data_IF_870025970341
#
_entry.id   IF_870025970341
#
_cell.length_a   1.000
_cell.length_b   1.000
_cell.length_c   1.000
_cell.angle_alpha   90.00
_cell.angle_beta   90.00
_cell.angle_gamma   90.00
#
_symmetry.space_group_name_H-M   'P 1'
#
loop_
_entity.id
_entity.type
_entity.pdbx_description
1 polymer ?
#
# COMPACT_ATOMS: atom_id res chain seq x y z
N UNK A 1 5.91 23.38 -32.85
CA UNK A 1 4.67 22.92 -31.81
C UNK A 1 4.81 22.30 -30.89
N UNK A 2 4.38 23.16 -29.17
CA UNK A 2 5.10 23.19 -28.36
C UNK A 2 4.91 21.57 -27.25
N UNK A 3 5.88 21.13 -27.57
CA UNK A 3 6.03 19.56 -26.58
C UNK A 3 5.94 20.01 -24.93
N UNK A 4 6.15 21.15 -24.63
CA UNK A 4 6.52 21.71 -23.03
C UNK A 4 5.01 21.69 -22.64
N UNK A 5 4.03 22.55 -23.51
CA UNK A 5 2.63 22.46 -23.30
C UNK A 5 1.82 21.68 -22.66
N UNK A 6 1.96 20.74 -23.75
CA UNK A 6 1.30 19.42 -23.46
C UNK A 6 1.91 18.56 -22.28
N UNK A 7 3.37 18.61 -22.20
CA UNK A 7 3.71 17.77 -20.64
C UNK A 7 3.05 19.00 -19.61
N UNK A 8 3.47 20.12 -19.55
CA UNK A 8 2.48 20.87 -18.30
C UNK A 8 1.43 20.47 -18.36
N UNK A 9 0.39 20.77 -19.00
CA UNK A 9 -0.64 20.32 -19.49
C UNK A 9 -1.48 19.06 -18.80
N UNK A 10 -0.61 17.93 -19.45
CA UNK A 10 -0.92 16.36 -19.09
C UNK A 10 -0.41 16.45 -17.56
N UNK A 11 0.60 16.89 -17.02
CA UNK A 11 1.16 16.53 -15.76
C UNK A 11 -0.27 17.17 -14.86
N UNK A 12 -0.71 18.38 -15.16
CA UNK A 12 -1.63 18.93 -13.95
C UNK A 12 -2.81 18.22 -14.39
N UNK A 13 -2.86 17.56 -15.40
CA UNK A 13 -4.58 16.97 -15.85
C UNK A 13 -4.27 15.35 -15.05
N UNK A 14 -2.91 14.87 -14.85
CA UNK A 14 -2.69 13.63 -14.06
C UNK A 14 -2.80 13.77 -12.65
N UNK A 15 -2.13 15.21 -12.05
CA UNK A 15 -2.68 15.31 -10.46
C UNK A 15 -3.91 15.57 -9.93
N UNK A 16 -4.77 16.33 -11.30
CA UNK A 16 -5.99 16.37 -11.23
C UNK A 16 -6.93 15.29 -10.84
N UNK A 17 -6.78 14.07 -11.79
CA UNK A 17 -7.37 12.94 -11.70
C UNK A 17 -6.77 11.92 -10.79
N UNK A 18 -5.39 12.10 -10.21
CA UNK A 18 -5.33 11.79 -8.69
C UNK A 18 -6.03 12.71 -7.48
N UNK A 19 -6.08 13.42 -7.52
CA UNK A 19 -6.47 14.05 -6.64
C UNK A 19 -8.30 13.67 -6.70
N UNK A 20 -8.76 13.94 -7.80
CA UNK A 20 -10.63 13.51 -7.56
C UNK A 20 -10.44 11.83 -6.91
N UNK A 21 -9.84 11.04 -7.94
CA UNK A 21 -9.37 9.91 -7.27
C UNK A 21 -9.61 9.47 -6.06
N UNK A 22 -8.80 10.11 -5.60
CA UNK A 22 -7.98 10.24 -4.33
C UNK A 22 -9.38 10.61 -2.88
N UNK A 23 -9.28 12.34 -3.50
CA UNK A 23 -11.08 12.42 -2.55
C UNK A 23 -12.06 12.16 -2.65
N UNK A 24 -12.61 11.48 -3.53
CA UNK A 24 -13.68 10.63 -3.88
C UNK A 24 -13.68 9.39 -3.48
N UNK A 25 -12.81 8.88 -3.29
CA UNK A 25 -12.52 7.19 -2.58
C UNK A 25 -12.21 7.47 -0.59
N UNK A 26 -11.77 8.64 -0.48
CA UNK A 26 -11.59 9.08 0.43
C UNK A 26 -13.00 9.25 1.72
N UNK A 27 -13.39 9.79 0.74
CA UNK A 27 -15.30 10.46 0.77
C UNK A 27 -15.88 9.33 1.33
N UNK A 28 -16.34 8.59 0.08
CA UNK A 28 -16.78 7.10 -0.04
C UNK A 28 -16.79 6.35 1.43
N UNK A 29 -14.87 5.86 1.54
CA UNK A 29 -14.53 5.01 2.50
C UNK A 29 -14.83 5.49 3.81
N UNK A 30 -14.80 7.04 4.06
CA UNK A 30 -15.36 7.69 5.34
C UNK A 30 -17.18 7.24 5.49
N UNK A 31 -17.94 7.60 4.73
CA UNK A 31 -19.10 7.42 4.78
C UNK A 31 -19.03 5.84 4.87
N UNK A 32 -19.23 5.12 4.50
CA UNK A 32 -19.30 3.74 4.31
C UNK A 32 -19.12 3.22 6.13
N UNK A 33 -17.94 3.86 6.49
CA UNK A 33 -17.03 3.30 7.81
C UNK A 33 -18.03 4.27 9.10
N UNK A 34 -18.68 5.43 8.63
CA UNK A 34 -19.49 6.12 9.85
C UNK A 34 -20.57 5.45 9.71
N UNK A 35 -21.19 4.82 8.54
CA UNK A 35 -22.60 3.98 8.31
C UNK A 35 -22.77 2.80 8.88
N UNK A 36 -21.24 1.97 8.96
CA UNK A 36 -20.59 1.22 9.76
C UNK A 36 -21.16 1.54 11.67
N UNK A 37 -20.35 2.02 11.68
CA UNK A 37 -20.61 2.75 13.57
C UNK A 37 -22.20 3.15 13.45
N UNK A 38 -22.97 3.70 12.63
CA UNK A 38 -23.84 3.81 13.16
C UNK A 38 -24.92 2.42 13.06
N UNK A 39 -24.67 1.95 12.18
CA UNK A 39 -25.61 0.36 12.13
C UNK A 39 -25.20 -0.24 13.30
N UNK A 40 -24.17 -0.14 14.18
CA UNK A 40 -23.39 -1.08 15.01
C UNK A 40 -24.19 -0.27 16.36
N UNK A 41 -24.40 0.93 16.23
CA UNK A 41 -25.11 1.73 17.51
C UNK A 41 -26.43 1.27 17.12
N UNK A 42 -27.21 1.03 15.83
CA UNK A 42 -28.58 0.51 16.18
C UNK A 42 -28.78 -0.97 16.68
N UNK A 43 -27.84 -1.49 16.55
CA UNK A 43 -27.80 -3.27 16.81
C UNK A 43 -27.33 -3.04 18.21
N UNK A 44 -26.98 -2.22 18.87
CA UNK A 44 -26.69 -2.20 20.54
C UNK A 44 -27.95 -2.52 20.88
N UNK A 45 -28.64 -1.86 20.59
CA UNK A 45 -30.10 -1.71 21.16
C UNK A 45 -31.14 -3.21 21.16
N UNK A 46 -30.54 -3.62 20.04
CA UNK A 46 -31.60 -5.06 19.59
C UNK A 46 -31.03 -6.78 20.10
N UNK A 47 -30.24 -6.80 20.60
CA UNK A 47 -29.73 -8.09 21.20
C UNK A 47 -27.72 -8.23 21.18
N UNK A 48 -27.23 -8.03 22.47
CA UNK A 48 -26.11 -8.56 22.26
C UNK A 48 -25.09 -9.54 21.74
N UNK A 49 -24.78 -9.49 20.98
CA UNK A 49 -23.79 -10.95 20.18
C UNK A 49 -22.50 -10.56 19.69
N UNK A 50 -21.28 -10.91 20.22
CA UNK A 50 -19.55 -10.84 19.68
C UNK A 50 -19.89 -10.96 18.46
N UNK A 51 -19.94 -12.31 17.87
CA UNK A 51 -19.94 -12.93 16.62
C UNK A 51 -20.34 -12.12 15.60
N UNK A 52 -21.59 -11.16 15.68
CA UNK A 52 -22.30 -10.42 15.03
C UNK A 52 -21.83 -9.22 14.17
N UNK A 53 -21.12 -8.76 15.75
CA UNK A 53 -20.24 -6.62 15.41
C UNK A 53 -19.42 -7.66 14.81
N UNK A 54 -18.41 -8.80 15.05
CA UNK A 54 -17.42 -8.71 14.14
C UNK A 54 -17.45 -9.16 12.71
N UNK A 55 -18.75 -10.18 12.21
CA UNK A 55 -19.03 -10.30 10.60
C UNK A 55 -19.32 -9.47 9.94
N UNK A 56 -20.51 -8.40 10.83
CA UNK A 56 -20.61 -6.84 10.38
C UNK A 56 -19.64 -5.75 10.23
N UNK A 57 -18.63 -5.91 10.87
CA UNK A 57 -17.35 -4.97 10.77
C UNK A 57 -16.47 -5.56 9.31
N UNK A 58 -16.52 -6.86 9.29
CA UNK A 58 -15.43 -7.60 7.92
C UNK A 58 -16.60 -7.25 6.64
N UNK A 59 -17.74 -7.82 6.98
CA UNK A 59 -18.97 -7.40 5.81
C UNK A 59 -18.97 -6.22 4.96
N UNK A 60 -18.78 -5.15 5.89
CA UNK A 60 -18.84 -3.50 5.76
C UNK A 60 -17.87 -3.08 5.23
N UNK A 61 -16.84 -3.65 5.24
CA UNK A 61 -15.07 -3.48 5.12
C UNK A 61 -15.20 -4.11 3.09
N UNK A 62 -15.84 -5.34 3.02
CA UNK A 62 -15.89 -5.80 2.44
C UNK A 62 -16.53 -4.75 0.95
N UNK A 63 -17.50 -4.24 1.30
CA UNK A 63 -19.11 -3.84 0.72
C UNK A 63 -18.25 -2.14 0.18
N UNK A 64 -17.33 -2.14 0.81
CA UNK A 64 -16.51 -0.48 0.79
C UNK A 64 -15.85 -0.54 -0.55
N UNK A 65 -15.15 -1.91 -0.71
CA UNK A 65 -14.18 -2.15 -1.26
C UNK A 65 -15.38 -2.46 -2.49
N UNK A 66 -16.38 -2.94 -2.50
CA UNK A 66 -17.30 -3.70 -4.01
C UNK A 66 -18.18 -1.96 -4.47
N UNK A 67 -18.68 -1.61 -3.61
CA UNK A 67 -19.17 -0.12 -4.03
C UNK A 67 -18.15 0.77 -4.81
N UNK A 68 -16.99 0.71 -4.40
CA UNK A 68 -16.16 1.71 -4.90
C UNK A 68 -15.35 1.01 -6.33
N UNK A 69 -15.46 0.01 -6.12
CA UNK A 69 -15.43 -0.88 -7.83
C UNK A 69 -16.15 -0.76 -8.63
N UNK A 70 -17.52 -0.68 -8.16
CA UNK A 70 -18.80 -0.44 -8.98
C UNK A 70 -18.92 0.73 -9.81
N UNK A 71 -17.76 2.13 -8.78
CA UNK A 71 -18.19 3.48 -8.98
C UNK A 71 -16.97 4.01 -9.88
N UNK A 72 -15.92 2.86 -10.44
CA UNK A 72 -14.63 2.85 -11.22
C UNK A 72 -13.78 4.00 -9.99
N UNK A 73 -14.04 3.53 -9.19
CA UNK A 73 -13.12 4.63 -7.80
C UNK A 73 -11.88 3.46 -7.35
N UNK A 74 -10.74 3.76 -6.83
CA UNK A 74 -10.02 3.07 -5.78
C UNK A 74 -10.58 2.30 -4.83
N UNK A 75 -11.24 0.46 -4.78
CA UNK A 75 -11.27 -0.06 -4.00
C UNK A 75 -10.36 -0.30 -2.73
N UNK A 76 -9.10 -0.14 -2.78
CA UNK A 76 -7.79 -0.40 -2.07
C UNK A 76 -7.87 0.94 -1.08
N UNK A 77 -8.28 1.90 -1.86
CA UNK A 77 -8.21 3.49 -1.14
C UNK A 77 -9.26 3.22 -0.34
N UNK A 78 -10.20 3.13 -0.78
CA UNK A 78 -11.47 3.23 -0.24
C UNK A 78 -12.08 2.35 1.35
N UNK A 79 -11.48 0.90 1.17
CA UNK A 79 -11.41 -0.11 2.21
C UNK A 79 -10.37 0.33 3.18
N UNK A 80 -8.81 1.17 3.16
CA UNK A 80 -8.24 1.43 3.91
C UNK A 80 -9.13 2.93 4.82
N UNK A 81 -9.05 3.79 4.07
CA UNK A 81 -9.98 4.73 4.58
C UNK A 81 -11.27 4.30 5.65
N UNK A 82 -12.00 3.51 4.81
CA UNK A 82 -13.16 2.94 5.72
C UNK A 82 -12.45 1.98 6.68
N UNK A 83 -11.67 1.57 7.16
CA UNK A 83 -11.20 0.79 8.22
C UNK A 83 -10.39 1.59 9.42
N UNK A 84 -10.46 2.95 8.86
CA UNK A 84 -9.39 4.16 9.59
C UNK A 84 -10.81 4.71 10.51
N UNK A 85 -11.53 4.83 9.45
CA UNK A 85 -13.20 5.35 10.09
C UNK A 85 -13.56 5.08 11.37
N UNK A 86 -13.44 3.29 10.88
CA UNK A 86 -14.17 2.16 11.53
C UNK A 86 -13.28 1.80 12.85
N UNK A 87 -11.95 2.05 12.87
CA UNK A 87 -11.15 1.94 14.10
C UNK A 87 -11.61 3.14 14.60
N UNK A 88 -11.93 4.11 14.54
CA UNK A 88 -11.88 5.53 15.81
C UNK A 88 -13.43 5.33 16.13
N UNK A 89 -14.04 5.19 14.93
CA UNK A 89 -15.68 5.75 15.05
C UNK A 89 -16.14 4.17 15.92
N UNK A 90 -16.17 3.27 15.37
CA UNK A 90 -16.74 1.41 15.59
C UNK A 90 -16.24 1.25 16.82
N UNK A 91 -14.73 1.53 17.45
CA UNK A 91 -14.42 0.86 18.44
C UNK A 91 -15.01 1.55 19.98
N UNK A 92 -15.59 2.44 19.99
CA UNK A 92 -16.24 3.31 21.17
C UNK A 92 -17.73 2.77 20.96
N UNK A 93 -18.18 2.14 20.11
CA UNK A 93 -19.28 1.44 19.99
C UNK A 93 -19.76 -0.26 20.21
N UNK A 94 -18.27 -1.16 20.19
CA UNK A 94 -18.21 -2.29 20.14
C UNK A 94 -17.95 -2.80 21.81
N UNK A 95 -18.43 -3.54 21.65
CA UNK A 95 -18.61 -4.53 23.41
C UNK A 95 -17.02 -5.20 23.36
N UNK A 96 -16.17 -4.75 24.21
CA UNK A 96 -14.36 -5.20 25.12
C UNK A 96 -14.68 -6.60 24.59
N UNK A 97 -15.39 -7.71 24.23
CA UNK A 97 -14.69 -8.98 23.93
C UNK A 97 -14.75 -8.83 22.55
N UNK A 98 -15.51 -8.34 21.88
CA UNK A 98 -15.55 -7.90 20.13
C UNK A 98 -14.37 -7.47 20.06
N UNK A 99 -13.66 -6.53 20.64
CA UNK A 99 -12.41 -5.58 19.87
C UNK A 99 -10.79 -6.70 20.35
N UNK A 100 -11.54 -7.65 21.16
CA UNK A 100 -10.15 -8.24 21.29
C UNK A 100 -10.33 -9.31 20.28
N UNK A 101 -11.32 -10.09 19.99
CA UNK A 101 -11.66 -11.02 19.27
C UNK A 101 -11.64 -10.29 17.33
N UNK A 102 -11.96 -9.20 17.38
CA UNK A 102 -11.68 -8.27 15.89
C UNK A 102 -10.18 -8.40 15.64
N UNK A 103 -9.40 -7.68 17.16
CA UNK A 103 -8.00 -7.64 16.62
C UNK A 103 -6.96 -8.82 16.50
N UNK A 104 -7.55 -10.16 16.85
CA UNK A 104 -6.91 -10.82 16.87
C UNK A 104 -7.11 -11.50 15.24
N UNK A 105 -8.53 -11.78 14.84
CA UNK A 105 -8.60 -12.08 13.63
C UNK A 105 -8.34 -11.35 12.42
N UNK A 106 -7.81 -10.24 12.92
CA UNK A 106 -7.58 -9.26 11.31
C UNK A 106 -5.88 -9.86 11.45
N UNK A 107 -5.66 -9.79 12.86
CA UNK A 107 -4.24 -9.89 13.02
C UNK A 107 -3.58 -11.13 12.30
N UNK A 108 -4.63 -12.24 12.71
CA UNK A 108 -4.26 -13.61 12.38
C UNK A 108 -4.36 -13.92 10.58
N UNK A 109 -5.61 -12.53 9.88
CA UNK A 109 -5.83 -12.89 8.47
C UNK A 109 -4.70 -12.16 7.79
N UNK A 110 -3.92 -11.14 8.56
CA UNK A 110 -3.18 -10.32 7.84
C UNK A 110 -1.90 -10.77 7.95
N UNK A 111 -1.37 -11.68 8.73
CA UNK A 111 -0.22 -12.61 9.20
C UNK A 111 -0.50 -14.19 7.85
N UNK A 112 -1.46 -14.27 7.57
CA UNK A 112 -2.02 -15.14 6.22
C UNK A 112 -1.44 -15.43 5.09
N UNK A 113 -2.25 -13.97 5.00
CA UNK A 113 -2.44 -13.29 3.66
C UNK A 113 -0.90 -12.62 3.34
N UNK A 114 0.22 -12.23 4.08
CA UNK A 114 1.21 -12.20 4.22
C UNK A 114 2.06 -13.13 4.04
N UNK A 115 1.99 -14.83 4.51
CA UNK A 115 2.36 -15.60 4.31
C UNK A 115 2.01 -16.14 2.62
N UNK A 116 1.04 -15.78 2.11
CA UNK A 116 0.80 -16.42 0.58
C UNK A 116 1.67 -15.35 0.13
N UNK A 117 1.65 -13.75 -0.01
CA UNK A 117 2.14 -12.88 -0.71
C UNK A 117 3.69 -13.72 -0.89
N UNK A 118 4.16 -13.92 0.22
CA UNK A 118 6.16 -13.82 0.39
C UNK A 118 6.32 -15.52 -0.66
N UNK A 119 5.30 -16.23 -0.44
CA UNK A 119 5.29 -17.76 -0.80
C UNK A 119 4.92 -17.55 -2.08
N UNK A 120 4.04 -16.95 -2.86
CA UNK A 120 3.59 -16.73 -4.42
C UNK A 120 4.83 -15.89 -4.85
N UNK A 121 5.66 -14.86 -4.24
CA UNK A 121 6.88 -14.84 -4.36
C UNK A 121 8.04 -15.38 -4.44
N UNK A 122 8.38 -16.47 -3.19
CA UNK A 122 8.97 -17.34 -3.81
C UNK A 122 9.08 -18.37 -4.65
N UNK A 123 7.73 -18.83 -4.72
CA UNK A 123 7.46 -19.53 -5.81
C UNK A 123 7.90 -18.90 -7.20
N UNK A 124 7.87 -17.64 -7.53
CA UNK A 124 8.30 -17.11 -8.80
C UNK A 124 9.28 -17.20 -8.78
N UNK A 125 10.27 -16.53 -7.83
CA UNK A 125 11.71 -16.66 -7.81
C UNK A 125 12.36 -17.54 -7.79
N UNK A 126 12.10 -19.13 -7.93
CA UNK A 126 12.39 -20.37 -7.83
C UNK A 126 12.35 -20.56 -9.75
N UNK A 127 11.03 -20.21 -10.38
CA UNK A 127 10.95 -20.97 -11.64
C UNK A 127 11.97 -20.72 -12.42
N UNK A 128 12.94 -21.69 -12.83
CA UNK A 128 14.08 -21.68 -13.17
C UNK A 128 14.19 -21.41 -15.07
N UNK A 129 12.93 -21.66 -15.48
CA UNK A 129 12.59 -21.84 -17.24
C UNK A 129 12.37 -19.73 -17.57
N UNK A 130 11.95 -18.93 -16.41
CA UNK A 130 11.80 -17.67 -16.72
C UNK A 130 13.41 -17.16 -16.77
N UNK A 131 14.34 -17.07 -15.53
CA UNK A 131 15.84 -17.52 -15.50
C UNK A 131 16.94 -17.68 -16.77
N UNK A 132 16.31 -18.57 -17.51
CA UNK A 132 17.07 -19.41 -18.92
C UNK A 132 16.80 -17.98 -19.80
N UNK A 133 15.64 -17.84 -20.03
CA UNK A 133 15.16 -16.47 -21.08
C UNK A 133 16.15 -15.24 -20.43
N UNK A 134 16.39 -14.98 -19.62
CA UNK A 134 17.13 -13.99 -18.79
C UNK A 134 19.26 -13.92 -19.13
N UNK A 135 19.21 -15.31 -19.18
CA UNK A 135 20.82 -15.79 -19.13
C UNK A 135 21.19 -15.38 -20.58
N UNK A 136 21.00 -14.44 -21.24
CA UNK A 136 21.88 -13.72 -22.10
C UNK A 136 23.10 -12.41 -21.80
N UNK A 137 22.70 -11.80 -20.55
CA UNK A 137 23.31 -10.64 -20.24
C UNK A 137 23.27 -10.78 -18.65
N UNK A 138 23.87 -11.83 -18.05
CA UNK A 138 23.98 -11.43 -16.44
C UNK A 138 25.20 -10.82 -15.77
N UNK A 139 25.86 -10.05 -17.14
CA UNK A 139 27.02 -9.12 -16.64
C UNK A 139 26.18 -7.87 -16.51
N UNK A 140 25.74 -7.53 -17.31
CA UNK A 140 25.06 -6.18 -17.53
C UNK A 140 24.02 -6.02 -16.70
N UNK A 141 22.57 -7.11 -16.20
CA UNK A 141 21.62 -7.14 -15.56
C UNK A 141 21.95 -6.64 -14.06
N UNK A 142 23.39 -7.15 -13.37
CA UNK A 142 24.14 -7.29 -12.35
C UNK A 142 24.08 -5.99 -12.04
N UNK A 143 24.81 -4.68 -13.12
CA UNK A 143 25.10 -3.11 -13.35
C UNK A 143 23.50 -2.95 -13.25
N UNK A 144 22.58 -3.04 -13.64
CA UNK A 144 21.18 -2.53 -14.13
C UNK A 144 20.46 -2.64 -12.44
N UNK A 145 20.46 -3.56 -12.01
CA UNK A 145 19.75 -3.98 -10.59
C UNK A 145 20.84 -3.32 -9.44
N UNK A 146 21.81 -3.18 -9.42
CA UNK A 146 22.78 -2.21 -8.49
C UNK A 146 22.56 -0.67 -8.83
N UNK A 147 22.06 -0.33 -10.11
CA UNK A 147 21.61 1.20 -10.34
C UNK A 147 20.22 1.04 -10.00
N UNK A 148 19.25 0.37 -10.41
CA UNK A 148 17.92 0.53 -9.77
C UNK A 148 17.86 0.73 -8.04
N UNK A 149 18.68 -0.51 -7.51
CA UNK A 149 18.60 -0.05 -6.11
C UNK A 149 19.12 1.05 -5.37
N UNK A 150 20.49 1.61 -6.34
CA UNK A 150 20.90 3.01 -5.86
C UNK A 150 19.39 4.12 -6.19
N UNK A 151 19.44 4.20 -7.41
CA UNK A 151 18.14 5.25 -7.51
C UNK A 151 16.94 5.00 -6.78
N UNK A 152 16.62 3.84 -5.94
CA UNK A 152 15.41 3.94 -4.87
C UNK A 152 16.17 4.28 -3.92
N UNK A 153 17.38 4.30 -3.40
CA UNK A 153 17.98 4.55 -1.86
C UNK A 153 17.99 6.22 -2.19
N UNK A 154 18.69 5.93 -3.47
CA UNK A 154 18.47 8.20 -3.56
C UNK A 154 17.49 8.88 -3.70
N UNK A 155 16.23 7.87 -4.29
CA UNK A 155 15.27 8.70 -4.59
C UNK A 155 14.70 9.04 -3.48
N UNK A 156 14.75 7.97 -1.94
CA UNK A 156 13.97 8.13 -1.11
C UNK A 156 14.95 9.03 -0.02
N UNK A 157 16.18 9.19 -0.51
CA UNK A 157 16.90 10.16 0.31
C UNK A 157 16.53 11.82 -0.14
N UNK A 158 16.34 11.64 -1.10
CA UNK A 158 15.74 13.35 -1.87
C UNK A 158 14.39 13.61 -1.62
N UNK A 159 13.65 12.58 -0.97
CA UNK A 159 12.17 12.82 -0.51
C UNK A 159 12.31 12.60 1.43
N UNK A 160 13.40 12.13 1.86
CA UNK A 160 13.20 12.43 3.70
C UNK A 160 13.66 13.30 4.03
N UNK A 161 14.78 14.25 3.49
CA UNK A 161 15.99 15.01 3.89
C UNK A 161 14.97 16.18 3.57
N UNK A 162 14.23 16.42 2.36
CA UNK A 162 13.67 17.76 2.20
C UNK A 162 12.33 17.84 3.19
N UNK A 163 11.80 16.36 3.66
CA UNK A 163 10.64 16.53 4.16
C UNK A 163 10.78 16.61 5.44
N UNK A 164 11.97 15.99 5.98
CA UNK A 164 12.17 16.62 7.48
C UNK A 164 13.22 18.05 7.87
N UNK A 165 13.43 18.69 6.56
CA UNK A 165 14.04 20.12 6.89
C UNK A 165 12.43 20.82 6.66
N UNK A 166 11.47 20.16 5.92
CA UNK A 166 10.49 21.27 6.05
C UNK A 166 9.62 21.33 7.34
N UNK A 167 9.51 19.77 8.03
CA UNK A 167 9.15 19.39 8.95
C UNK A 167 9.74 20.08 9.97
N UNK A 168 10.56 20.61 10.39
CA UNK A 168 11.67 21.50 11.24
C UNK A 168 11.53 22.44 11.12
N UNK A 169 11.33 23.32 10.43
CA UNK A 169 10.99 24.77 9.83
C UNK A 169 9.85 25.13 10.19
N UNK A 170 8.22 23.98 9.56
CA UNK A 170 6.93 24.06 10.33
C UNK A 170 6.89 23.79 11.64
N UNK A 171 8.03 22.88 12.70
CA UNK A 171 7.37 22.85 14.25
C UNK A 171 8.78 23.62 14.84
N UNK A 172 9.28 25.05 14.45
CA UNK A 172 9.64 25.88 14.81
C UNK A 172 8.40 27.12 16.09
N UNK A 173 7.05 26.56 15.82
CA UNK A 173 6.71 27.13 16.76
C UNK A 173 5.77 25.83 17.82
N UNK A 174 6.02 24.75 17.75
CA UNK A 174 5.32 23.76 18.77
C UNK A 174 6.56 22.93 19.63
N UNK A 175 6.33 22.78 20.48
CA UNK A 175 6.76 21.67 21.89
C UNK A 175 7.40 20.60 21.34
N UNK A 176 7.45 20.11 20.20
CA UNK A 176 7.68 19.23 20.15
C UNK A 176 9.44 19.12 19.55
N UNK A 177 10.19 17.96 20.27
CA UNK A 177 11.70 17.68 20.19
C UNK A 177 12.03 18.18 18.56
N UNK A 178 13.22 18.80 18.33
CA UNK A 178 13.79 18.74 16.61
C UNK A 178 14.36 17.44 16.25
N UNK A 179 13.83 17.06 15.02
CA UNK A 179 14.36 15.65 14.56
C UNK A 179 15.57 15.95 14.00
N UNK A 180 16.50 15.12 15.31
CA UNK A 180 17.94 15.19 14.67
C UNK A 180 18.40 14.38 13.47
N UNK A 181 19.66 14.26 13.25
CA UNK A 181 20.10 14.04 11.59
C UNK A 181 20.17 12.83 12.28
N UNK A 182 20.39 11.80 13.06
CA UNK A 182 20.57 10.30 13.86
C UNK A 182 19.12 9.97 13.46
N UNK A 183 17.96 10.57 13.93
CA UNK A 183 16.43 9.65 13.62
C UNK A 183 15.97 10.18 12.39
N UNK A 184 16.56 11.02 11.26
CA UNK A 184 16.27 11.17 9.95
C UNK A 184 17.01 10.10 9.02
N UNK A 185 18.14 9.75 9.07
CA UNK A 185 19.07 8.61 9.34
C UNK A 185 17.84 7.10 9.34
N UNK A 186 17.66 7.44 10.74
CA UNK A 186 16.58 5.84 11.32
C UNK A 186 15.34 6.10 10.55
N UNK A 187 14.33 6.80 10.28
CA UNK A 187 13.14 6.90 9.49
C UNK A 187 13.90 6.83 7.89
N UNK A 188 14.79 7.26 7.25
CA UNK A 188 15.43 6.81 6.01
C UNK A 188 15.48 5.03 5.91
N UNK A 189 16.16 4.59 6.82
CA UNK A 189 16.46 3.19 7.02
C UNK A 189 15.03 2.44 7.04
N UNK A 190 13.85 2.78 8.08
CA UNK A 190 13.29 2.17 8.53
C UNK A 190 12.08 2.44 7.35
N UNK A 191 11.62 3.01 6.76
CA UNK A 191 11.24 3.24 5.13
C UNK A 191 11.91 2.85 4.21
N UNK A 192 12.89 1.76 4.00
CA UNK A 192 13.36 1.04 2.75
C UNK A 192 12.33 -0.32 3.04
N UNK A 193 12.14 -0.53 4.26
CA UNK A 193 11.29 -1.88 4.16
C UNK A 193 9.77 -2.06 3.26
N UNK A 194 9.92 -2.28 1.60
CA UNK A 194 9.11 -2.34 1.25
C UNK A 194 8.12 -3.69 1.60
N UNK A 195 6.99 -3.19 1.99
CA UNK A 195 5.84 -4.26 2.70
C UNK A 195 5.36 -4.98 1.85
N UNK A 196 4.04 -5.99 1.93
CA UNK A 196 3.75 -6.96 0.83
C UNK A 196 2.94 -6.71 0.20
N UNK A 197 1.92 -5.24 0.47
CA UNK A 197 1.47 -4.40 -0.68
C UNK A 197 1.97 -3.55 -1.76
N UNK A 198 3.39 -3.77 -1.45
CA UNK A 198 4.25 -3.28 -2.83
C UNK A 198 4.46 -4.28 -3.67
N UNK A 199 4.74 -5.13 -3.43
CA UNK A 199 4.38 -7.09 -3.69
C UNK A 199 2.84 -6.74 -4.47
N UNK A 200 1.99 -6.96 -3.57
CA UNK A 200 0.72 -6.78 -4.14
C UNK A 200 0.40 -6.27 -5.19
N UNK A 201 0.61 -4.54 -5.54
CA UNK A 201 0.18 -4.14 -6.67
C UNK A 201 1.17 -4.64 -7.67
N UNK A 202 2.38 -4.43 -7.34
CA UNK A 202 3.18 -5.24 -8.56
C UNK A 202 2.17 -5.97 -9.76
N UNK A 203 2.07 -7.11 -8.85
CA UNK A 203 1.33 -8.38 -9.03
C UNK A 203 -0.19 -8.06 -9.80
N UNK A 204 -0.67 -7.27 -9.24
CA UNK A 204 -2.08 -6.87 -9.84
C UNK A 204 -1.97 -5.82 -11.35
N UNK A 205 -0.45 -5.82 -11.63
CA UNK A 205 -0.21 -4.52 -12.60
C UNK A 205 0.03 -6.11 -13.64
N UNK A 206 0.72 -7.08 -13.42
CA UNK A 206 1.01 -8.04 -14.17
C UNK A 206 -0.14 -8.51 -14.32
N UNK A 207 -1.09 -8.94 -13.85
CA UNK A 207 -2.02 -9.81 -14.08
C UNK A 207 -3.14 -9.12 -15.44
N UNK A 208 -3.33 -7.81 -15.29
CA UNK A 208 -3.86 -6.75 -15.97
C UNK A 208 -3.29 -6.63 -17.25
N UNK A 209 -1.73 -6.67 -17.10
CA UNK A 209 -0.92 -6.54 -18.70
C UNK A 209 -0.73 -7.80 -18.97
N UNK A 210 -2.08 -9.05 -19.00
CA UNK A 210 -1.76 -10.21 -19.27
C UNK A 210 -0.96 -10.84 -20.95
N UNK A 211 0.25 -11.35 -20.58
CA UNK A 211 0.65 -11.70 -22.08
C UNK A 211 1.18 -10.58 -22.82
N UNK A 212 2.02 -9.81 -22.26
CA UNK A 212 2.92 -8.80 -22.89
C UNK A 212 3.77 -9.82 -23.82
N UNK A 213 3.01 -9.82 -25.33
CA UNK A 213 4.20 -10.69 -26.71
C UNK A 213 5.11 -9.82 -26.26
N UNK A 214 5.65 -8.69 -25.95
CA UNK A 214 7.24 -7.99 -25.73
C UNK A 214 7.70 -8.39 -24.95
N UNK A 215 8.37 -8.92 -25.02
CA UNK A 215 9.86 -9.95 -23.92
C UNK A 215 10.60 -8.55 -23.23
N UNK A 216 10.27 -7.04 -23.54
CA UNK A 216 10.65 -6.09 -22.87
C UNK A 216 10.28 -6.15 -21.84
N UNK A 217 9.03 -6.00 -21.88
CA UNK A 217 8.17 -5.82 -20.78
C UNK A 217 7.94 -6.95 -19.58
N UNK A 218 8.29 -7.76 -19.95
CA UNK A 218 7.94 -9.23 -18.94
C UNK A 218 9.32 -9.37 -18.17
N UNK A 219 10.67 -8.50 -18.88
CA UNK A 219 11.96 -8.70 -18.68
C UNK A 219 11.88 -7.68 -17.21
N UNK A 220 11.78 -6.49 -17.54
CA UNK A 220 11.12 -5.22 -16.89
C UNK A 220 10.50 -5.61 -15.39
N UNK A 221 9.26 -6.19 -15.69
CA UNK A 221 8.68 -6.05 -14.26
C UNK A 221 9.05 -7.38 -13.63
N UNK A 222 9.25 -8.51 -14.56
CA UNK A 222 9.80 -9.99 -13.12
C UNK A 222 11.18 -9.44 -13.06
N UNK A 223 12.02 -8.88 -13.22
CA UNK A 223 13.06 -7.74 -12.51
C UNK A 223 13.04 -7.04 -11.49
N UNK A 224 11.73 -6.39 -11.74
CA UNK A 224 11.58 -5.54 -10.41
C UNK A 224 10.83 -6.28 -9.13
N UNK A 225 10.23 -7.72 -9.56
CA UNK A 225 10.02 -8.69 -8.53
C UNK A 225 11.11 -8.72 -7.70
N UNK A 226 12.06 -9.23 -8.18
CA UNK A 226 13.34 -9.55 -8.08
C UNK A 226 14.12 -8.76 -7.07
N UNK A 227 14.33 -7.88 -7.57
CA UNK A 227 14.73 -6.54 -6.98
C UNK A 227 13.91 -5.94 -5.73
N UNK A 228 12.79 -5.95 -5.94
CA UNK A 228 11.92 -6.20 -4.55
C UNK A 228 11.59 -7.27 -3.20
N UNK A 229 11.60 -8.18 -3.89
CA UNK A 229 11.72 -9.54 -2.93
C UNK A 229 13.32 -9.57 -2.26
N UNK A 230 14.42 -9.14 -3.06
CA UNK A 230 15.87 -9.16 -2.75
C UNK A 230 15.55 -8.34 -1.78
N UNK A 231 15.74 -6.98 -2.13
CA UNK A 231 15.60 -5.84 -0.76
C UNK A 231 14.53 -6.29 0.45
N UNK A 232 13.48 -6.58 0.36
CA UNK A 232 13.06 -6.92 1.30
C UNK A 232 13.38 -8.11 1.95
N UNK A 233 14.49 -9.30 1.76
CA UNK A 233 14.71 -10.13 2.25
C UNK A 233 16.18 -9.65 3.20
N UNK A 234 17.10 -8.91 2.37
CA UNK A 234 17.96 -8.47 2.98
C UNK A 234 17.99 -7.29 3.75
N UNK A 235 17.10 -6.63 3.83
CA UNK A 235 16.50 -5.48 4.77
C UNK A 235 15.68 -5.62 5.76
N UNK A 236 14.84 -6.61 5.91
CA UNK A 236 14.26 -7.51 6.15
C UNK A 236 13.97 -8.17 7.39
N UNK A 237 15.55 -8.80 7.49
CA UNK A 237 16.33 -9.62 8.37
C UNK A 237 17.24 -8.66 9.59
#
# INVERSE_FOLDING_TARGET
MDITKIKSGAVLKVIGDFLYLFATSTILGATIGLFTAYVLKALYFGRHSTDREVALMALMAYLSYMLAELLSLSGILTVFFCGIVMSHYAWHNVTESSRITTRHIFATLSFIAETFIFLYVGMDALDMDKWKTTQASFKTSIGIFGVIISLILLGRAAFVFPLSILSNFMSGNSEKAPITFKHQVVIWWAGLMRGAVSIALAYNQFTFSGVTQDPVHATIITSTIVVVFFTTLVFGF
#
